data_IF_426440976819
#
_entry.id   IF_426440976819
#
_cell.length_a   1.000
_cell.length_b   1.000
_cell.length_c   1.000
_cell.angle_alpha   90.00
_cell.angle_beta   90.00
_cell.angle_gamma   90.00
#
_symmetry.space_group_name_H-M   'P 1'
#
loop_
_entity.id
_entity.type
_entity.pdbx_description
1 polymer ?
#
# COMPACT_ATOMS: atom_id res chain seq x y z
N UNK A 1 -6.01 8.56 29.80
CA UNK A 1 -5.98 7.81 30.25
C UNK A 1 -6.03 6.33 29.53
N UNK A 2 -5.18 5.99 28.23
CA UNK A 2 -5.41 4.87 27.36
C UNK A 2 -4.18 4.05 27.10
N UNK A 3 -3.05 4.57 27.47
CA UNK A 3 -1.53 5.11 27.11
C UNK A 3 -1.27 3.53 27.13
N UNK A 4 -1.27 3.27 28.16
CA UNK A 4 -0.50 1.67 29.27
C UNK A 4 -1.60 0.54 28.38
N UNK A 5 -2.86 0.87 27.82
CA UNK A 5 -3.96 -0.53 27.02
C UNK A 5 -3.38 -1.23 26.69
N UNK A 6 -2.59 -2.19 26.47
CA UNK A 6 -1.81 -3.46 25.40
C UNK A 6 -2.74 -4.61 25.55
N UNK A 7 -3.33 -5.37 24.95
CA UNK A 7 -3.75 -6.36 24.88
C UNK A 7 -4.11 -7.42 23.08
N UNK A 8 -4.20 -8.52 23.10
CA UNK A 8 -4.47 -9.66 21.93
C UNK A 8 -5.91 -9.23 22.11
N UNK A 9 -6.86 -8.84 20.96
CA UNK A 9 -8.57 -8.77 20.77
C UNK A 9 -8.73 -9.54 19.16
N UNK A 10 -9.93 -9.68 18.60
CA UNK A 10 -10.35 -10.47 17.68
C UNK A 10 -9.58 -10.22 16.18
N UNK A 11 -9.40 -8.60 16.25
CA UNK A 11 -9.04 -7.74 14.84
C UNK A 11 -7.42 -7.47 14.96
N UNK A 12 -6.84 -8.37 16.34
CA UNK A 12 -5.35 -7.93 16.25
C UNK A 12 -5.23 -7.29 17.56
N UNK A 13 -3.64 -6.65 17.83
CA UNK A 13 -3.15 -6.18 18.77
C UNK A 13 -4.05 -5.06 18.70
N UNK A 14 -4.55 -4.16 20.31
CA UNK A 14 -5.11 -3.45 20.35
C UNK A 14 -4.04 -2.27 21.34
N UNK A 15 -4.21 -1.12 20.73
CA UNK A 15 -3.06 -0.19 21.30
C UNK A 15 -3.61 1.13 20.92
N UNK A 16 -3.18 2.29 22.05
CA UNK A 16 -3.50 3.86 21.93
C UNK A 16 -2.65 4.54 21.31
N UNK A 17 -2.56 5.47 20.73
CA UNK A 17 -1.50 6.99 20.69
C UNK A 17 -1.72 8.04 20.34
N UNK A 18 -1.67 8.73 21.53
CA UNK A 18 -2.14 9.74 21.35
C UNK A 18 -3.95 9.96 21.15
N UNK A 19 -4.59 8.70 21.70
CA UNK A 19 -5.97 8.81 21.92
C UNK A 19 -6.49 7.48 20.97
N UNK A 20 -5.85 7.83 19.91
CA UNK A 20 -5.84 6.81 18.33
C UNK A 20 -5.47 5.18 18.37
N UNK A 21 -6.64 4.56 18.06
CA UNK A 21 -5.94 3.20 18.22
C UNK A 21 -5.56 3.23 16.61
N UNK A 22 -3.88 2.30 17.03
CA UNK A 22 -3.17 1.99 16.49
C UNK A 22 -3.65 0.62 15.68
N UNK A 23 -3.85 -0.02 14.05
CA UNK A 23 -4.76 -0.79 13.40
C UNK A 23 -3.62 -0.77 12.10
N UNK A 24 -4.62 -2.36 11.31
CA UNK A 24 -3.72 -2.34 10.47
C UNK A 24 -4.64 -2.20 9.06
N UNK A 25 -4.18 -1.55 8.08
CA UNK A 25 -5.19 -1.22 6.92
C UNK A 25 -4.93 -2.19 5.70
N UNK A 26 -6.17 -2.61 5.22
CA UNK A 26 -6.28 -3.43 4.04
C UNK A 26 -5.85 -2.47 2.92
N UNK A 27 -5.31 -2.94 1.37
CA UNK A 27 -4.74 -2.47 0.41
C UNK A 27 -5.74 -3.65 -0.66
N UNK A 28 -6.54 -2.80 -1.62
CA UNK A 28 -7.17 -3.32 -2.26
C UNK A 28 -6.96 -2.39 -3.77
N UNK A 29 -7.11 -3.44 -4.71
CA UNK A 29 -6.92 -3.37 -5.74
C UNK A 29 -8.46 -3.50 -6.91
N UNK A 30 -8.82 -2.65 -7.88
CA UNK A 30 -9.83 -3.03 -8.71
C UNK A 30 -9.30 -4.04 -9.39
N UNK A 31 -9.19 -5.37 -9.90
CA UNK A 31 -8.54 -6.14 -11.08
C UNK A 31 -9.63 -6.82 -12.15
N UNK A 32 -9.85 -6.98 -13.48
CA UNK A 32 -10.87 -7.46 -14.01
C UNK A 32 -12.42 -7.24 -13.78
N UNK A 33 -12.48 -6.34 -12.93
CA UNK A 33 -13.81 -5.82 -12.43
C UNK A 33 -14.32 -5.99 -11.14
N UNK A 34 -13.55 -6.61 -10.20
CA UNK A 34 -13.45 -7.47 -9.07
C UNK A 34 -12.36 -6.27 -8.31
N UNK A 35 -12.86 -6.33 -6.97
CA UNK A 35 -12.27 -5.55 -5.81
C UNK A 35 -11.24 -6.96 -5.30
N UNK A 36 -9.63 -7.11 -5.39
CA UNK A 36 -9.33 -8.08 -4.99
C UNK A 36 -8.18 -7.11 -3.62
N UNK A 37 -7.97 -8.32 -2.68
CA UNK A 37 -6.80 -7.37 -1.80
C UNK A 37 -5.14 -7.80 -2.42
N UNK A 38 -5.00 -6.63 -2.14
CA UNK A 38 -3.55 -6.53 -2.83
C UNK A 38 -2.46 -6.78 -1.88
N UNK A 39 -2.79 -6.45 -0.38
CA UNK A 39 -1.51 -6.16 0.46
C UNK A 39 -2.36 -5.50 2.06
N UNK A 40 -1.27 -5.38 2.60
CA UNK A 40 -1.55 -5.26 4.58
C UNK A 40 -0.40 -4.19 4.96
N UNK A 41 -0.70 -3.50 5.51
CA UNK A 41 0.52 -2.56 6.25
C UNK A 41 -0.39 -1.92 7.72
N UNK A 42 0.39 -2.88 8.50
CA UNK A 42 0.58 -2.72 10.09
C UNK A 42 1.40 -1.40 10.62
N UNK A 43 0.56 -0.75 11.27
CA UNK A 43 1.11 1.10 11.55
C UNK A 43 1.90 0.48 13.03
N UNK A 44 1.70 -0.15 13.95
CA UNK A 44 2.73 -0.56 14.76
C UNK A 44 4.11 -0.95 14.17
N UNK A 45 4.19 -1.85 13.83
CA UNK A 45 5.63 -2.19 13.38
C UNK A 45 6.37 -1.38 11.66
N UNK A 46 5.43 -0.38 11.66
CA UNK A 46 5.66 -0.04 10.14
C UNK A 46 6.61 -0.54 8.82
N UNK A 47 5.61 -2.17 8.91
CA UNK A 47 5.54 -2.81 7.74
C UNK A 47 4.39 -2.88 6.59
N UNK A 48 4.75 -2.57 5.35
CA UNK A 48 3.80 -2.71 4.14
C UNK A 48 4.35 -4.37 3.98
N UNK A 49 3.39 -5.24 3.78
CA UNK A 49 3.31 -6.60 3.32
C UNK A 49 2.60 -6.55 2.31
N UNK A 50 3.06 -6.64 0.81
CA UNK A 50 2.41 -6.90 -0.41
C UNK A 50 2.16 -7.96 -1.00
N UNK A 51 2.96 -9.37 -0.12
CA UNK A 51 2.21 -10.42 -0.35
C UNK A 51 1.65 -11.48 0.29
N UNK A 52 0.80 -10.45 1.04
CA UNK A 52 -0.71 -10.94 2.12
C UNK A 52 -1.47 -10.68 0.92
N UNK A 53 -1.69 -11.32 -0.50
CA UNK A 53 -3.11 -10.83 -0.98
C UNK A 53 -2.55 -11.37 -2.53
N UNK A 54 -3.33 -10.99 -3.41
CA UNK A 54 -2.98 -11.07 -5.13
C UNK A 54 -1.77 -10.04 -5.23
N UNK A 55 -0.97 -10.28 -6.56
CA UNK A 55 0.02 -9.29 -6.90
C UNK A 55 -0.96 -8.06 -7.49
N UNK A 56 -0.04 -6.94 -7.41
CA UNK A 56 -0.65 -6.00 -7.94
C UNK A 56 0.04 -5.97 -9.43
N UNK A 57 -1.64 -5.32 -10.12
CA UNK A 57 -1.28 -5.23 -12.08
C UNK A 57 -1.54 -4.31 -12.18
N UNK A 58 -0.52 -3.85 -13.45
CA UNK A 58 -0.46 -3.01 -13.94
C UNK A 58 -0.87 -3.35 -15.42
N UNK A 59 -1.41 -2.31 -16.13
CA UNK A 59 -0.99 -2.65 -17.34
C UNK A 59 -0.36 -3.22 -18.24
N UNK A 60 1.13 -2.60 -17.89
CA UNK A 60 2.04 -2.67 -18.45
C UNK A 60 3.33 -3.70 -18.00
N UNK A 61 2.69 -4.02 -16.79
CA UNK A 61 3.43 -4.95 -15.60
C UNK A 61 4.24 -4.05 -14.69
N UNK A 62 4.25 -2.80 -15.04
CA UNK A 62 5.32 -1.75 -14.17
C UNK A 62 3.99 -0.24 -13.47
N UNK A 63 4.42 0.00 -12.60
CA UNK A 63 3.62 1.35 -11.74
C UNK A 63 3.72 2.24 -12.91
N UNK A 64 3.02 3.69 -13.23
CA UNK A 64 3.54 4.58 -13.71
C UNK A 64 4.64 5.36 -13.04
N UNK A 65 5.43 6.29 -14.10
CA UNK A 65 6.41 7.23 -13.19
C UNK A 65 5.53 8.10 -13.54
N UNK A 66 5.98 9.22 -12.05
CA UNK A 66 5.24 10.18 -11.88
C UNK A 66 5.51 11.80 -13.06
N UNK A 67 6.52 11.61 -14.07
CA UNK A 67 6.71 12.47 -14.69
C UNK A 67 6.98 11.70 -16.07
N UNK A 68 7.00 12.62 -17.35
CA UNK A 68 7.89 12.02 -18.64
C UNK A 68 9.04 12.36 -18.17
N UNK A 69 9.70 11.58 -19.60
CA UNK A 69 11.13 11.93 -20.13
C UNK A 69 11.15 12.89 -21.03
N UNK A 70 11.53 13.79 -21.52
CA UNK A 70 12.09 14.27 -22.34
C UNK A 70 13.67 13.89 -22.52
N UNK A 71 13.08 13.68 -24.09
CA UNK A 71 14.74 13.15 -24.82
C UNK A 71 14.60 13.83 -26.28
N UNK A 72 16.08 14.77 -25.95
CA UNK A 72 16.18 15.55 -27.91
C UNK A 72 17.11 14.84 -28.50
N UNK A 73 16.60 14.91 -29.74
CA UNK A 73 17.22 14.02 -30.84
C UNK A 73 17.68 14.66 -32.31
N UNK A 74 18.56 15.28 -32.76
CA UNK A 74 18.68 15.82 -33.87
C UNK A 74 18.14 15.35 -35.42
N UNK A 75 17.50 16.26 -35.87
CA UNK A 75 16.89 16.21 -37.19
C UNK A 75 18.24 16.24 -38.15
N UNK A 76 17.67 15.08 -39.09
CA UNK A 76 18.63 14.93 -40.37
C UNK A 76 17.49 15.07 -41.30
N UNK A 77 18.27 16.13 -42.40
CA UNK A 77 17.25 16.41 -43.61
C UNK A 77 18.34 16.31 -45.52
N UNK A 78 17.62 14.91 -45.89
CA UNK A 78 18.22 14.69 -46.60
C UNK A 78 17.79 14.59 -47.97
#
# INVERSE_FOLDING_TARGET
VLNETSFMGVTGRVQFQNGDRVGSMTILQMQYGKMVKVGEYHALTDILNLTKGEQIKWRDGKPPVDRSIKTEELRHVS
#
